data_IF_466370679771
#
_entry.id   IF_466370679771
#
_cell.length_a   1.000
_cell.length_b   1.000
_cell.length_c   1.000
_cell.angle_alpha   90.00
_cell.angle_beta   90.00
_cell.angle_gamma   90.00
#
_symmetry.space_group_name_H-M   'P 1'
#
loop_
_entity.id
_entity.type
_entity.pdbx_description
1 polymer ?
#
# COMPACT_ATOMS: atom_id res chain seq x y z
N UNK A 1 -24.94 3.51 -16.32
CA UNK A 1 -23.79 4.34 -15.90
C UNK A 1 -23.79 5.58 -16.99
N UNK A 2 -23.73 6.99 -16.81
CA UNK A 2 -23.73 8.19 -17.79
C UNK A 2 -22.37 8.16 -18.59
N UNK A 3 -21.59 7.94 -17.69
CA UNK A 3 -20.08 8.79 -18.42
C UNK A 3 -19.43 7.69 -19.58
N UNK A 4 -20.30 6.74 -19.36
CA UNK A 4 -20.18 5.75 -21.14
C UNK A 4 -21.20 6.14 -22.30
N UNK A 5 -21.21 7.15 -22.35
CA UNK A 5 -21.87 7.88 -23.31
C UNK A 5 -21.29 7.79 -25.05
N UNK A 6 -20.22 6.98 -25.00
CA UNK A 6 -19.20 7.00 -26.06
C UNK A 6 -18.80 5.48 -26.17
N UNK A 7 -18.28 5.05 -27.44
CA UNK A 7 -17.68 3.65 -27.88
C UNK A 7 -16.20 4.11 -27.11
N UNK A 8 -15.80 5.55 -27.50
CA UNK A 8 -14.23 5.71 -26.97
C UNK A 8 -14.00 5.67 -25.55
N UNK A 9 -14.42 5.99 -24.58
CA UNK A 9 -14.63 5.98 -23.10
C UNK A 9 -14.94 4.89 -22.64
N UNK A 10 -15.83 3.63 -23.41
CA UNK A 10 -16.10 2.52 -22.71
C UNK A 10 -14.38 1.58 -23.01
N UNK A 11 -13.81 1.97 -24.22
CA UNK A 11 -12.80 1.57 -24.45
C UNK A 11 -11.59 2.10 -23.46
N UNK A 12 -11.61 3.19 -23.34
CA UNK A 12 -10.65 3.94 -22.31
C UNK A 12 -10.77 3.27 -20.94
N UNK A 13 -12.06 3.17 -20.12
CA UNK A 13 -12.05 2.52 -19.04
C UNK A 13 -11.88 1.17 -19.21
N UNK A 14 -12.25 0.31 -19.82
CA UNK A 14 -11.74 -1.24 -20.16
C UNK A 14 -10.26 -0.97 -20.27
N UNK A 15 -9.43 -0.50 -20.77
CA UNK A 15 -7.99 -0.44 -20.84
C UNK A 15 -7.42 -0.05 -19.38
N UNK A 16 -8.03 1.12 -18.90
CA UNK A 16 -7.25 1.43 -17.24
C UNK A 16 -8.08 0.20 -16.45
N UNK A 17 -9.00 -0.50 -16.08
CA UNK A 17 -9.32 -1.64 -15.77
C UNK A 17 -7.98 -2.63 -15.97
N UNK A 18 -8.00 -3.23 -17.22
CA UNK A 18 -7.13 -4.24 -17.79
C UNK A 18 -5.81 -3.67 -17.35
N UNK A 19 -5.00 -2.74 -17.51
CA UNK A 19 -4.13 -2.10 -16.62
C UNK A 19 -3.77 -2.23 -15.20
N UNK A 20 -4.76 -1.94 -14.31
CA UNK A 20 -5.34 -2.10 -13.30
C UNK A 20 -5.08 -3.85 -13.03
N UNK A 21 -5.97 -4.51 -13.40
CA UNK A 21 -5.66 -6.22 -13.17
C UNK A 21 -4.10 -6.39 -13.59
N UNK A 22 -3.45 -5.82 -14.81
CA UNK A 22 -1.89 -6.21 -14.69
C UNK A 22 -0.80 -6.29 -13.80
N UNK A 23 -1.49 -4.55 -13.15
CA UNK A 23 -0.62 -4.51 -11.99
C UNK A 23 -0.87 -5.45 -10.80
N UNK A 24 -1.95 -6.15 -10.58
CA UNK A 24 -2.13 -6.96 -9.39
C UNK A 24 -1.56 -7.90 -9.90
N UNK A 25 -1.71 -8.69 -10.54
CA UNK A 25 -0.60 -10.00 -11.38
C UNK A 25 0.89 -9.75 -11.28
N UNK A 26 0.99 -8.88 -11.42
CA UNK A 26 2.71 -8.34 -10.92
C UNK A 26 2.82 -8.62 -9.62
N UNK A 27 1.70 -8.07 -8.82
CA UNK A 27 1.80 -8.86 -7.28
C UNK A 27 1.92 -10.49 -7.29
N UNK A 28 1.15 -11.07 -7.79
CA UNK A 28 0.78 -12.51 -7.52
C UNK A 28 2.09 -13.10 -8.08
N UNK A 29 2.68 -12.48 -9.72
CA UNK A 29 4.18 -13.40 -9.76
C UNK A 29 4.93 -12.89 -8.68
N UNK A 30 5.15 -11.92 -8.21
CA UNK A 30 5.98 -11.78 -6.91
C UNK A 30 5.64 -12.70 -6.05
N UNK A 31 4.74 -12.83 -5.52
CA UNK A 31 3.86 -13.75 -4.30
C UNK A 31 4.59 -15.32 -4.84
N UNK A 32 4.48 -15.66 -5.96
CA UNK A 32 5.18 -17.04 -6.30
C UNK A 32 6.42 -17.58 -6.99
N UNK A 33 6.90 -16.29 -7.54
CA UNK A 33 8.28 -16.69 -7.70
C UNK A 33 9.01 -17.78 -6.84
N UNK A 34 9.79 -18.09 -7.10
CA UNK A 34 11.11 -18.67 -6.55
C UNK A 34 11.68 -17.60 -6.42
N UNK A 35 12.19 -17.56 -5.31
CA UNK A 35 13.63 -16.30 -5.11
C UNK A 35 14.63 -17.36 -4.41
N UNK A 36 15.95 -16.59 -4.45
CA UNK A 36 17.23 -17.32 -3.12
C UNK A 36 16.89 -16.69 -2.10
N UNK A 37 16.81 -17.79 -0.87
CA UNK A 37 16.99 -16.97 0.11
C UNK A 37 17.62 -15.58 0.78
N UNK A 38 18.72 -15.25 0.01
CA UNK A 38 19.89 -14.00 0.35
C UNK A 38 19.06 -13.15 -0.24
N UNK A 39 17.84 -12.68 -0.94
CA UNK A 39 16.65 -11.87 -1.09
C UNK A 39 16.45 -11.05 0.12
N UNK A 40 16.71 -11.82 1.63
CA UNK A 40 16.00 -10.92 2.37
C UNK A 40 17.29 -9.85 3.18
N UNK A 41 18.33 -10.21 2.54
CA UNK A 41 19.49 -9.38 2.86
C UNK A 41 19.86 -7.75 2.49
N UNK A 42 19.52 -6.72 2.99
CA UNK A 42 19.72 -5.55 2.00
C UNK A 42 21.03 -5.23 1.53
N UNK A 43 21.72 -5.79 2.22
CA UNK A 43 23.08 -5.96 1.33
C UNK A 43 23.25 -6.32 -0.44
N UNK A 44 22.01 -6.99 -0.89
CA UNK A 44 22.43 -7.62 -1.91
C UNK A 44 21.99 -6.57 -2.88
N UNK A 45 22.22 -6.37 -3.94
CA UNK A 45 21.94 -4.97 -4.88
C UNK A 45 20.37 -5.38 -5.51
N UNK A 46 20.27 -6.37 -5.32
CA UNK A 46 18.35 -6.49 -6.03
C UNK A 46 17.84 -7.05 -4.73
N UNK A 47 18.28 -6.31 -4.14
CA UNK A 47 17.04 -6.54 -2.58
C UNK A 47 15.96 -5.45 -3.24
N UNK A 48 14.41 -6.22 -3.03
CA UNK A 48 13.47 -5.55 -3.24
C UNK A 48 12.64 -5.62 -1.80
N UNK A 49 12.03 -5.09 -1.00
CA UNK A 49 11.14 -4.68 0.43
C UNK A 49 10.21 -6.07 0.10
N UNK A 50 9.37 -5.93 -0.95
CA UNK A 50 8.25 -6.67 -1.34
C UNK A 50 8.61 -8.48 -1.21
N UNK A 51 9.64 -8.16 -2.17
CA UNK A 51 10.24 -9.79 -2.68
C UNK A 51 10.84 -10.24 -1.12
N UNK A 52 11.84 -9.74 -0.49
CA UNK A 52 12.26 -9.82 0.98
C UNK A 52 11.31 -10.20 1.80
N UNK A 53 9.69 -9.64 1.81
CA UNK A 53 8.29 -9.65 2.71
C UNK A 53 7.48 -10.88 2.15
N UNK A 54 7.77 -11.70 1.07
CA UNK A 54 7.45 -13.21 0.39
C UNK A 54 8.67 -13.95 0.91
N UNK A 55 9.89 -13.79 1.04
CA UNK A 55 10.49 -14.76 1.63
C UNK A 55 10.16 -14.73 2.74
N UNK A 56 10.28 -13.84 3.85
CA UNK A 56 10.39 -13.99 5.38
C UNK A 56 8.67 -14.52 5.48
N UNK A 57 7.59 -14.34 4.77
CA UNK A 57 6.16 -15.03 4.97
C UNK A 57 6.40 -16.58 4.45
N UNK A 58 7.09 -17.31 3.85
CA UNK A 58 7.34 -18.40 3.54
C UNK A 58 8.40 -18.87 4.60
N UNK A 59 9.27 -18.24 4.89
CA UNK A 59 9.81 -18.69 6.37
C UNK A 59 8.87 -18.84 7.46
N UNK A 60 8.06 -18.36 7.64
CA UNK A 60 7.30 -17.88 8.70
C UNK A 60 7.16 -17.13 9.91
N UNK A 61 8.03 -16.18 8.83
CA UNK A 61 8.44 -14.41 9.83
C UNK A 61 7.54 -13.89 9.42
N UNK A 62 6.37 -14.07 9.81
CA UNK A 62 4.82 -13.01 9.33
C UNK A 62 4.93 -11.61 9.43
N UNK A 63 5.44 -11.70 11.13
CA UNK A 63 5.80 -9.72 11.43
C UNK A 63 6.58 -9.04 10.67
N UNK A 64 7.57 -9.59 10.13
CA UNK A 64 8.82 -9.22 9.63
C UNK A 64 8.18 -9.28 8.13
N UNK A 65 7.37 -10.12 7.63
CA UNK A 65 6.83 -10.37 6.11
C UNK A 65 5.83 -8.86 6.37
N UNK A 66 5.27 -8.33 7.16
CA UNK A 66 4.27 -7.19 7.28
C UNK A 66 4.84 -6.25 7.58
N UNK A 67 5.96 -5.83 8.42
CA UNK A 67 7.47 -4.88 8.58
C UNK A 67 7.81 -4.62 7.18
N UNK A 68 8.35 -5.14 6.47
CA UNK A 68 9.09 -5.31 5.39
C UNK A 68 7.92 -4.56 4.01
N UNK A 69 6.55 -4.88 4.00
CA UNK A 69 5.85 -4.64 3.45
C UNK A 69 5.10 -2.71 3.90
N UNK A 70 4.98 -2.29 4.93
CA UNK A 70 4.99 -1.35 5.66
C UNK A 70 6.07 -0.73 5.21
N UNK A 71 7.20 -0.94 5.13
CA UNK A 71 8.58 -0.08 4.57
C UNK A 71 8.55 0.12 3.26
N UNK A 72 7.96 -0.59 2.70
CA UNK A 72 7.46 -0.31 0.71
C UNK A 72 6.90 0.66 0.50
N UNK A 73 5.66 0.58 1.95
CA UNK A 73 4.15 1.42 1.21
C UNK A 73 5.15 2.57 1.86
N UNK A 74 5.74 2.62 3.12
CA UNK A 74 5.85 4.06 4.14
C UNK A 74 6.73 5.10 2.82
N UNK A 75 7.37 4.46 2.20
CA UNK A 75 9.00 5.15 0.99
C UNK A 75 8.55 4.73 -0.34
N UNK A 76 7.59 3.60 -0.17
CA UNK A 76 7.05 3.39 -2.02
C UNK A 76 8.41 3.79 -2.88
N UNK A 77 8.35 2.80 -3.94
CA UNK A 77 9.32 3.13 -5.24
C UNK A 77 9.85 4.35 -5.87
N UNK A 78 10.84 4.68 -5.52
CA UNK A 78 11.21 6.05 -6.36
C UNK A 78 11.55 5.73 -8.13
N UNK A 79 11.14 6.66 -9.01
CA UNK A 79 11.34 6.78 -10.02
C UNK A 79 12.81 5.76 -10.73
N UNK A 80 13.57 6.81 -10.45
CA UNK A 80 14.68 6.76 -10.65
C UNK A 80 15.57 6.19 -9.62
N UNK A 81 15.79 6.17 -8.32
CA UNK A 81 16.24 5.28 -6.79
C UNK A 81 15.77 4.12 -6.70
N UNK A 82 15.04 4.08 -7.40
CA UNK A 82 13.78 2.72 -6.96
C UNK A 82 13.63 2.05 -5.41
N UNK A 83 14.16 1.30 -5.14
CA UNK A 83 13.73 1.39 -3.59
C UNK A 83 15.06 1.53 -2.46
N UNK A 84 16.31 2.35 -3.03
CA UNK A 84 17.63 2.75 -2.14
C UNK A 84 17.07 3.26 -1.11
N UNK A 85 15.93 4.37 -0.91
CA UNK A 85 15.57 4.74 0.90
C UNK A 85 15.28 4.06 1.44
N UNK A 86 14.25 2.53 1.14
CA UNK A 86 13.76 1.77 1.80
C UNK A 86 14.54 0.81 2.29
N UNK A 87 15.76 0.42 1.71
CA UNK A 87 16.80 -0.57 1.47
C UNK A 87 17.74 0.27 2.55
N UNK A 88 18.25 1.63 2.66
CA UNK A 88 19.70 2.07 3.56
C UNK A 88 18.82 2.58 4.67
N UNK A 89 17.33 2.69 4.96
CA UNK A 89 16.91 2.91 5.99
C UNK A 89 16.30 1.58 7.23
N UNK A 90 15.73 0.13 5.89
CA UNK A 90 16.21 -1.32 6.85
C UNK A 90 17.21 -1.67 6.82
N UNK A 91 18.50 -1.06 6.21
CA UNK A 91 20.00 -1.75 6.89
C UNK A 91 20.47 -1.03 7.61
N UNK A 92 19.77 0.48 8.48
CA UNK A 92 20.66 1.01 9.48
C UNK A 92 22.25 1.63 9.33
N UNK A 93 22.52 1.75 7.95
CA UNK A 93 23.82 1.81 7.87
C UNK A 93 24.86 1.02 7.82
N UNK A 94 24.89 0.39 9.23
CA UNK A 94 26.44 -0.37 9.15
C UNK A 94 26.10 -1.91 8.81
N UNK A 95 27.02 -2.52 8.62
CA UNK A 95 27.32 -3.85 8.44
C UNK A 95 26.88 -4.55 9.93
N UNK A 96 25.77 -5.31 9.75
CA UNK A 96 25.34 -5.79 11.07
C UNK A 96 24.05 -5.68 12.00
N UNK A 97 23.41 -4.26 11.31
CA UNK A 97 22.21 -3.92 12.33
C UNK A 97 21.40 -3.74 11.10
N UNK A 98 20.40 -4.49 11.54
CA UNK A 98 19.05 -4.06 10.64
C UNK A 98 17.68 -3.42 11.70
N UNK A 99 17.31 -2.62 10.92
CA UNK A 99 15.65 -2.17 11.28
C UNK A 99 15.00 -3.26 10.63
N UNK A 100 15.38 -4.59 11.39
CA UNK A 100 14.46 -5.55 11.41
C UNK A 100 13.17 -5.09 12.37
N UNK A 101 11.67 -5.98 12.66
CA UNK A 101 10.67 -6.43 13.46
C UNK A 101 11.24 -6.65 14.59
N UNK A 102 11.73 -7.30 15.42
CA UNK A 102 12.52 -7.52 16.19
C UNK A 102 13.45 -6.62 16.75
N UNK A 103 14.06 -6.04 16.06
CA UNK A 103 14.98 -4.81 16.70
C UNK A 103 14.02 -3.47 16.69
N UNK A 104 13.06 -3.07 16.12
CA UNK A 104 12.41 -2.10 15.95
C UNK A 104 11.17 -2.02 16.72
N UNK A 105 10.58 -2.96 17.34
CA UNK A 105 9.38 -3.38 18.01
C UNK A 105 10.30 -3.77 19.61
N UNK A 106 11.11 -4.15 19.99
CA UNK A 106 12.10 -4.04 20.86
C UNK A 106 12.11 -2.24 21.68
N UNK A 107 12.25 -1.50 20.50
CA UNK A 107 12.98 -0.32 21.32
C UNK A 107 12.38 0.73 19.58
N UNK A 108 11.62 1.09 20.18
CA UNK A 108 11.28 2.32 18.90
C UNK A 108 11.79 3.46 18.74
N UNK A 109 12.48 3.90 19.96
CA UNK A 109 12.88 5.53 20.17
C UNK A 109 14.28 5.51 19.86
N UNK A 110 15.40 4.02 19.65
CA UNK A 110 16.33 4.18 19.31
C UNK A 110 16.32 4.34 17.81
N UNK A 111 15.73 3.90 16.87
CA UNK A 111 15.60 4.87 15.58
C UNK A 111 15.40 5.70 15.38
N UNK A 112 14.43 6.47 16.35
CA UNK A 112 14.60 7.95 16.34
C UNK A 112 16.38 8.78 16.78
N UNK A 113 16.72 8.31 17.37
CA UNK A 113 18.18 8.97 17.77
C UNK A 113 19.11 8.06 16.27
N UNK A 114 18.53 6.93 15.94
CA UNK A 114 19.50 6.85 14.24
C UNK A 114 19.18 7.55 13.37
N UNK A 115 18.00 7.75 13.40
CA UNK A 115 17.36 8.75 12.45
C UNK A 115 18.02 10.30 12.46
N UNK A 116 18.21 10.73 13.61
CA UNK A 116 19.12 11.87 13.72
C UNK A 116 19.98 12.20 13.68
N UNK A 117 21.13 10.97 13.77
CA UNK A 117 22.89 10.51 13.78
C UNK A 117 22.76 9.88 12.46
N UNK A 118 21.55 9.35 11.12
CA UNK A 118 22.07 9.11 9.86
C UNK A 118 21.63 10.10 9.31
N UNK A 119 21.41 11.82 9.16
CA UNK A 119 20.74 12.59 8.25
C UNK A 119 21.49 12.75 7.00
N UNK A 120 22.77 12.96 7.12
CA UNK A 120 23.55 12.90 6.39
C UNK A 120 23.67 11.54 5.02
N UNK A 121 23.68 10.36 6.03
CA UNK A 121 23.54 9.07 5.37
C UNK A 121 22.64 9.06 4.20
N UNK A 122 20.91 9.34 4.93
CA UNK A 122 19.85 9.54 4.34
C UNK A 122 19.63 10.64 3.31
N UNK A 123 20.88 11.69 3.21
CA UNK A 123 20.96 12.99 1.91
C UNK A 123 20.71 12.40 0.87
N UNK A 124 19.59 13.06 0.16
CA UNK A 124 19.36 12.92 -1.42
C UNK A 124 18.52 12.21 -1.39
N UNK A 125 18.18 11.26 -0.74
CA UNK A 125 17.57 9.75 -0.61
C UNK A 125 15.54 10.51 -0.86
N UNK A 126 14.64 9.56 -1.91
CA UNK A 126 13.56 10.62 -2.13
C UNK A 126 12.54 9.51 -1.83
N UNK A 127 11.24 9.72 -1.57
CA UNK A 127 9.93 8.95 -1.26
C UNK A 127 9.45 8.83 -2.54
N UNK A 128 8.81 8.05 -2.79
CA UNK A 128 7.93 8.08 -4.09
C UNK A 128 7.05 8.96 -4.39
N UNK A 129 6.49 9.29 -5.43
CA UNK A 129 5.29 10.23 -5.86
C UNK A 129 4.14 10.34 -4.77
N UNK A 130 3.34 9.18 -4.24
CA UNK A 130 2.66 9.13 -3.42
C UNK A 130 3.02 9.20 -2.32
N UNK A 131 4.37 9.11 -1.90
CA UNK A 131 4.35 9.78 -0.21
C UNK A 131 5.54 11.26 -0.39
N UNK A 132 5.40 11.32 -1.29
CA UNK A 132 6.33 12.75 -1.77
C UNK A 132 6.27 14.11 -0.16
N UNK A 133 5.09 13.40 0.40
CA UNK A 133 5.01 14.72 1.53
C UNK A 133 5.19 14.06 3.12
N UNK A 134 5.76 12.87 3.08
CA UNK A 134 6.69 11.93 4.07
C UNK A 134 7.64 12.71 4.41
N UNK A 135 8.35 12.56 5.79
CA UNK A 135 9.53 13.36 5.88
C UNK A 135 10.49 12.61 6.51
N UNK A 136 11.85 12.89 6.78
CA UNK A 136 12.73 12.45 7.59
C UNK A 136 13.68 12.89 8.75
N UNK A 137 13.19 14.26 8.64
CA UNK A 137 13.00 14.73 10.42
C UNK A 137 12.39 13.87 11.09
N UNK A 138 13.37 13.69 11.98
CA UNK A 138 13.13 12.89 13.09
C UNK A 138 12.22 13.85 14.29
N UNK A 139 12.27 15.05 13.96
CA UNK A 139 11.82 16.44 15.29
C UNK A 139 10.48 16.56 14.56
N UNK A 140 9.97 15.78 13.58
CA UNK A 140 8.74 16.27 12.88
C UNK A 140 7.65 15.16 14.01
N UNK A 141 7.03 16.02 14.24
CA UNK A 141 5.29 15.19 14.83
C UNK A 141 4.96 14.23 13.98
N UNK A 142 5.16 14.16 12.47
CA UNK A 142 4.47 13.39 11.41
C UNK A 142 5.81 12.81 10.44
N UNK A 143 6.72 13.21 11.47
CA UNK A 143 8.20 12.23 10.71
C UNK A 143 8.13 10.79 11.04
N UNK A 144 9.30 10.11 10.16
CA UNK A 144 9.10 8.61 10.07
C UNK A 144 9.63 8.03 11.30
N UNK A 145 10.00 8.42 12.40
CA UNK A 145 9.98 8.24 13.47
C UNK A 145 9.28 7.74 13.94
N UNK A 146 8.20 8.40 13.94
CA UNK A 146 6.91 8.69 14.66
C UNK A 146 6.22 7.68 13.83
N UNK A 147 5.92 7.87 12.74
CA UNK A 147 5.36 6.48 12.46
C UNK A 147 5.76 5.39 12.48
N UNK A 148 6.89 5.17 12.27
CA UNK A 148 7.74 4.42 12.67
C UNK A 148 7.04 3.66 14.49
N UNK A 149 6.96 4.26 15.51
CA UNK A 149 6.45 4.24 16.55
C UNK A 149 4.92 3.90 16.54
N UNK A 150 3.94 4.67 16.03
CA UNK A 150 3.35 4.18 15.74
C UNK A 150 2.12 3.29 15.17
N UNK A 151 3.14 2.90 14.36
CA UNK A 151 2.82 1.21 13.55
C UNK A 151 3.62 0.44 14.63
N UNK A 152 4.21 0.32 15.24
CA UNK A 152 4.89 -0.58 16.61
C UNK A 152 3.95 -0.66 17.67
N UNK A 153 3.44 0.41 17.83
CA UNK A 153 2.39 0.75 19.07
C UNK A 153 1.26 0.01 18.71
N UNK A 154 0.41 0.13 17.17
CA UNK A 154 -0.83 -0.80 16.75
C UNK A 154 -0.48 -2.06 16.52
N UNK A 155 0.59 -2.67 15.56
CA UNK A 155 1.18 -3.87 15.64
C UNK A 155 0.87 -4.67 16.75
N UNK A 156 1.58 -4.03 17.90
CA UNK A 156 1.83 -5.09 19.49
C UNK A 156 0.48 -4.82 20.25
N UNK A 157 -0.59 -3.21 19.66
CA UNK A 157 -2.17 -3.64 20.53
C UNK A 157 -2.74 -4.78 19.24
N UNK A 158 -2.33 -5.56 18.80
CA UNK A 158 -3.11 -6.55 17.67
C UNK A 158 -2.10 -7.87 18.63
N UNK A 159 -1.06 -7.73 19.60
CA UNK A 159 -0.44 -8.96 19.92
C UNK A 159 0.48 -9.44 19.37
N UNK A 160 1.10 -8.57 17.96
CA UNK A 160 1.85 -9.11 16.56
C UNK A 160 0.63 -9.96 15.34
N UNK A 161 1.30 -9.68 14.42
CA UNK A 161 0.70 -9.91 13.31
C UNK A 161 0.22 -11.76 13.57
N UNK A 162 1.17 -12.29 13.88
CA UNK A 162 1.34 -13.99 13.69
C UNK A 162 0.04 -14.24 14.80
N UNK A 163 0.48 -13.57 16.08
CA UNK A 163 -1.18 -14.39 17.17
C UNK A 163 -2.35 -13.57 16.40
N UNK A 164 -2.32 -12.29 16.03
CA UNK A 164 -3.71 -12.05 14.97
C UNK A 164 -3.69 -12.53 14.50
N UNK A 165 -3.28 -13.13 13.47
CA UNK A 165 -3.53 -14.43 12.14
C UNK A 165 -4.28 -15.78 12.97
N UNK A 166 -3.59 -16.18 14.09
CA UNK A 166 -3.99 -17.13 14.69
C UNK A 166 -5.34 -17.39 15.46
N UNK A 167 -5.72 -16.05 16.05
CA UNK A 167 -6.66 -15.54 16.30
C UNK A 167 -8.19 -15.34 15.12
N UNK A 168 -7.80 -14.79 14.20
CA UNK A 168 -8.75 -14.40 13.51
C UNK A 168 -8.84 -15.26 12.31
N UNK A 169 -8.04 -16.56 11.79
CA UNK A 169 -8.25 -17.46 11.05
C UNK A 169 -9.50 -17.98 10.34
N UNK A 170 -10.71 -17.85 10.51
CA UNK A 170 -11.67 -18.04 10.29
C UNK A 170 -12.35 -16.61 9.76
N UNK A 171 -12.15 -15.73 10.22
CA UNK A 171 -12.73 -14.44 9.63
C UNK A 171 -13.13 -14.06 7.89
N UNK A 172 -14.21 -13.44 7.76
CA UNK A 172 -14.58 -13.39 6.21
C UNK A 172 -13.45 -12.47 5.95
N UNK A 173 -12.55 -12.39 4.95
CA UNK A 173 -11.25 -11.40 4.19
C UNK A 173 -11.88 -10.19 4.41
N UNK A 174 -13.01 -9.91 3.76
CA UNK A 174 -13.65 -8.71 3.27
C UNK A 174 -13.69 -7.38 4.97
N UNK A 175 -14.55 -8.20 6.08
CA UNK A 175 -14.42 -8.26 7.08
C UNK A 175 -13.62 -7.45 7.87
N UNK A 176 -12.40 -8.78 7.95
CA UNK A 176 -11.31 -8.13 8.30
C UNK A 176 -10.10 -6.93 8.27
N UNK A 177 -10.77 -7.04 6.67
CA UNK A 177 -10.20 -5.64 5.99
C UNK A 177 -11.00 -4.38 6.44
N UNK A 178 -11.81 -4.36 6.55
CA UNK A 178 -12.69 -3.52 6.96
C UNK A 178 -11.91 -2.71 8.65
N UNK A 179 -12.32 -3.79 9.67
CA UNK A 179 -11.52 -3.82 10.50
C UNK A 179 -10.25 -3.01 10.54
N UNK A 180 -9.41 -3.57 10.11
CA UNK A 180 -7.97 -3.84 9.65
C UNK A 180 -7.61 -1.97 9.25
N UNK A 181 -8.26 -1.72 8.32
CA UNK A 181 -8.60 -0.32 7.50
C UNK A 181 -8.96 0.53 8.76
N UNK A 182 -9.66 0.41 9.74
CA UNK A 182 -10.96 1.33 10.01
C UNK A 182 -9.53 1.62 11.74
N UNK A 183 -8.90 0.22 11.97
CA UNK A 183 -8.00 0.54 13.36
C UNK A 183 -6.98 0.98 12.80
N UNK A 184 -6.56 0.85 11.44
CA UNK A 184 -4.92 1.58 11.08
C UNK A 184 -4.82 2.88 11.33
N UNK A 185 -6.23 3.53 11.37
CA UNK A 185 -6.41 5.23 11.56
C UNK A 185 -4.95 5.72 12.80
N UNK A 186 -4.71 4.77 13.91
CA UNK A 186 -3.74 4.80 15.00
C UNK A 186 -2.14 5.03 14.38
N UNK A 187 -2.04 4.78 13.20
CA UNK A 187 -0.72 4.61 12.90
C UNK A 187 -1.02 5.74 11.80
N UNK A 188 -0.15 6.67 12.46
CA UNK A 188 0.44 8.17 11.94
C UNK A 188 1.13 8.29 10.63
N UNK A 189 0.73 9.30 9.54
CA UNK A 189 1.47 9.22 8.32
C UNK A 189 0.35 8.22 7.48
N UNK A 190 -0.20 7.49 7.19
CA UNK A 190 -1.17 6.83 6.80
C UNK A 190 -2.34 7.37 6.85
N UNK A 191 -2.70 8.01 5.97
CA UNK A 191 -3.81 8.69 5.42
C UNK A 191 -4.78 7.14 4.65
N UNK A 192 -5.77 8.13 4.30
CA UNK A 192 -6.64 6.81 3.34
C UNK A 192 -5.91 5.96 2.41
N UNK A 193 -4.76 6.50 1.27
CA UNK A 193 -4.26 6.09 0.54
C UNK A 193 -3.20 5.02 1.03
N UNK A 194 -2.58 5.58 2.19
CA UNK A 194 -1.45 4.97 3.05
C UNK A 194 -2.16 3.77 3.17
N UNK A 195 -3.03 3.55 3.70
CA UNK A 195 -3.72 2.18 4.52
C UNK A 195 -4.24 1.00 3.49
N UNK A 196 -5.18 1.72 2.44
CA UNK A 196 -5.60 1.23 1.52
C UNK A 196 -4.35 0.32 0.72
N UNK A 197 -3.50 1.01 0.52
CA UNK A 197 -2.08 0.74 -0.34
C UNK A 197 -1.19 -0.60 0.34
N UNK A 198 -1.32 -0.52 1.97
CA UNK A 198 -0.88 -1.12 2.73
C UNK A 198 -1.42 -2.63 2.56
N UNK A 199 -2.95 -2.51 3.10
CA UNK A 199 -3.37 -3.77 3.73
C UNK A 199 -3.98 -4.36 2.34
N UNK A 200 -4.17 -3.74 1.04
CA UNK A 200 -4.48 -4.29 -0.49
C UNK A 200 -2.45 -4.89 -0.54
N UNK A 201 -1.87 -4.62 -0.61
CA UNK A 201 -0.41 -5.06 -0.76
C UNK A 201 -0.27 -6.42 -0.01
N UNK A 202 -0.42 -6.53 1.40
CA UNK A 202 -0.52 -7.88 2.14
C UNK A 202 -1.53 -8.94 1.62
N UNK A 203 -2.62 -8.18 1.37
CA UNK A 203 -3.65 -9.52 0.59
C UNK A 203 -3.12 -10.17 -0.72
N UNK A 204 -2.70 -8.84 -1.71
CA UNK A 204 -1.93 -9.55 -2.88
C UNK A 204 -0.80 -10.47 -2.76
N UNK A 205 0.14 -10.39 -1.60
CA UNK A 205 0.94 -11.00 -1.53
C UNK A 205 0.46 -12.34 -0.41
N UNK A 206 -0.44 -12.41 -0.31
CA UNK A 206 -0.91 -13.78 0.68
C UNK A 206 -0.16 -13.81 2.02
N UNK A 207 -0.12 -12.49 2.31
CA UNK A 207 1.15 -12.32 3.92
C UNK A 207 -0.72 -12.52 4.85
N UNK A 208 -1.60 -11.66 4.30
CA UNK A 208 -2.72 -11.47 5.62
C UNK A 208 -3.99 -12.28 4.56
N UNK A 209 -4.83 -12.70 5.26
CA UNK A 209 -5.75 -13.21 3.96
C UNK A 209 -7.03 -12.20 3.89
N UNK A 210 -7.08 -10.97 3.21
CA UNK A 210 -7.89 -9.86 3.51
C UNK A 210 -8.35 -9.10 1.67
N UNK A 211 -9.12 -8.70 1.93
CA UNK A 211 -9.42 -8.39 0.63
C UNK A 211 -10.41 -6.95 0.98
N UNK A 212 -10.59 -5.90 -0.05
CA UNK A 212 -10.79 -4.59 0.38
C UNK A 212 -13.00 -4.95 0.08
N UNK A 213 -13.22 -4.74 1.07
CA UNK A 213 -15.15 -4.63 1.16
C UNK A 213 -15.38 -3.55 0.33
N UNK A 214 -14.83 -2.49 -0.17
CA UNK A 214 -15.19 -1.61 -0.87
C UNK A 214 -14.23 -0.64 -1.36
N UNK A 215 -14.59 0.59 -2.32
CA UNK A 215 -13.36 1.42 -2.88
C UNK A 215 -13.03 2.11 -2.05
N UNK A 216 -13.35 2.57 -1.25
CA UNK A 216 -13.03 3.65 -0.10
C UNK A 216 -12.99 4.78 -0.68
N UNK A 217 -14.28 5.09 -1.50
CA UNK A 217 -14.16 6.67 -2.07
C UNK A 217 -14.49 7.66 -1.37
N UNK A 218 -14.92 7.69 0.12
CA UNK A 218 -14.87 8.83 0.98
C UNK A 218 -13.02 9.11 1.55
N UNK A 219 -12.84 10.63 1.20
CA UNK A 219 -11.80 10.50 1.43
C UNK A 219 -10.89 10.80 -0.01
N UNK A 220 -10.89 9.92 -1.30
CA UNK A 220 -9.92 9.17 -1.99
C UNK A 220 -10.79 10.91 -3.17
N UNK A 221 -9.91 11.78 -3.47
CA UNK A 221 -10.06 12.30 -4.62
C UNK A 221 -10.29 12.13 -6.02
N UNK A 222 -9.15 11.23 -6.43
CA UNK A 222 -8.99 11.24 -7.31
C UNK A 222 -10.33 10.22 -7.98
N UNK A 223 -10.29 8.89 -7.25
CA UNK A 223 -11.25 7.24 -7.34
C UNK A 223 -12.93 8.08 -7.42
N UNK A 224 -13.16 8.91 -6.28
CA UNK A 224 -14.54 9.59 -6.38
C UNK A 224 -15.09 10.87 -7.62
N UNK A 225 -14.12 11.20 -8.39
CA UNK A 225 -14.16 11.85 -9.39
C UNK A 225 -14.77 10.59 -10.45
N UNK A 226 -13.51 9.82 -10.47
CA UNK A 226 -14.03 9.13 -11.47
C UNK A 226 -15.24 8.43 -11.15
N UNK A 227 -15.72 7.91 -10.34
CA UNK A 227 -16.96 7.03 -10.05
C UNK A 227 -18.08 8.31 -10.38
N UNK A 228 -17.81 9.86 -9.97
CA UNK A 228 -19.23 11.05 -10.45
C UNK A 228 -19.22 11.12 -11.97
N UNK A 229 -18.13 10.53 -12.60
CA UNK A 229 -17.97 10.62 -14.15
C UNK A 229 -18.27 9.56 -14.77
N UNK A 230 -18.21 8.14 -13.59
CA UNK A 230 -18.49 6.92 -14.71
C UNK A 230 -20.39 7.03 -14.15
N UNK A 231 -20.71 7.36 -13.79
CA UNK A 231 -22.61 6.99 -13.08
C UNK A 231 -22.87 8.46 -13.36
N UNK A 232 -22.72 9.15 -13.47
CA UNK A 232 -23.38 10.52 -13.47
C UNK A 232 -22.74 11.79 -14.85
N UNK A 233 -21.95 11.26 -15.27
CA UNK A 233 -20.93 12.09 -16.92
C UNK A 233 -20.73 13.42 -15.93
N UNK A 234 -20.38 13.55 -14.73
CA UNK A 234 -19.91 15.02 -14.14
C UNK A 234 -19.19 14.52 -12.90
N UNK A 235 -17.62 15.21 -13.20
CA UNK A 235 -16.77 14.46 -11.87
C UNK A 235 -16.75 15.72 -10.96
N UNK A 236 -17.81 16.38 -10.77
CA UNK A 236 -18.00 17.43 -9.78
C UNK A 236 -19.58 16.79 -9.38
N UNK A 237 -20.17 15.98 -9.58
CA UNK A 237 -21.70 15.28 -8.79
C UNK A 237 -21.57 15.54 -7.30
N UNK A 238 -22.76 16.63 -7.39
CA UNK A 238 -22.83 16.33 -5.50
C UNK A 238 -23.19 14.86 -5.11
N UNK A 239 -23.51 13.97 -5.62
CA UNK A 239 -23.76 12.32 -4.87
C UNK A 239 -22.28 11.97 -4.02
N UNK A 240 -23.13 11.34 -3.05
CA UNK A 240 -21.86 11.02 -2.05
C UNK A 240 -20.89 9.79 -1.93
N UNK A 241 -20.19 9.85 -1.47
CA UNK A 241 -19.08 9.06 -1.51
C UNK A 241 -19.70 7.17 -1.48
N UNK A 242 -20.67 7.49 -0.26
CA UNK A 242 -21.15 6.27 0.09
C UNK A 242 -22.41 5.32 -0.97
N UNK A 243 -22.87 6.45 -1.41
CA UNK A 243 -23.48 6.27 -2.55
C UNK A 243 -23.12 5.68 -3.95
N UNK A 244 -21.86 5.86 -3.85
CA UNK A 244 -20.80 5.75 -5.35
C UNK A 244 -20.57 4.35 -4.93
N UNK A 245 -19.97 4.38 -3.65
CA UNK A 245 -19.10 3.25 -3.41
C UNK A 245 -20.30 1.77 -2.89
N UNK A 246 -21.54 2.26 -3.25
CA UNK A 246 -22.38 0.97 -3.14
C UNK A 246 -22.83 0.50 -4.69
N UNK A 247 -22.76 1.77 -5.74
CA UNK A 247 -22.80 1.90 -6.79
C UNK A 247 -21.38 0.73 -7.70
N UNK A 248 -20.53 1.19 -7.13
CA UNK A 248 -19.29 0.06 -7.38
C UNK A 248 -19.30 -1.34 -6.95
N UNK A 249 -19.91 -1.58 -5.95
CA UNK A 249 -20.13 -2.81 -5.30
C UNK A 249 -21.34 -3.96 -6.57
N UNK A 250 -22.13 -3.27 -6.63
CA UNK A 250 -23.46 -3.42 -7.82
C UNK A 250 -22.59 -3.37 -8.59
N UNK A 251 -22.02 -2.99 -9.86
CA UNK A 251 -21.22 -2.68 -10.99
C UNK A 251 -19.99 -4.11 -10.54
N UNK A 252 -19.31 -4.46 -9.71
CA UNK A 252 -18.47 -5.27 -9.55
C UNK A 252 -19.43 -6.90 -9.53
N UNK A 253 -19.90 -7.03 -9.33
CA UNK A 253 -21.24 -8.03 -9.23
C UNK A 253 -21.48 -8.73 -10.44
N UNK A 254 -20.91 -7.91 -11.59
CA UNK A 254 -20.76 -8.39 -13.37
C UNK A 254 -19.34 -8.37 -13.78
N UNK A 255 -18.46 -7.42 -13.31
CA UNK A 255 -17.45 -7.06 -13.66
C UNK A 255 -16.28 -8.35 -12.93
N UNK A 256 -16.94 -8.42 -11.24
CA UNK A 256 -15.83 -9.12 -10.89
C UNK A 256 -13.81 -9.20 -10.73
N UNK A 257 -13.66 -7.84 -10.51
CA UNK A 257 -13.02 -7.56 -11.23
C UNK A 257 -11.88 -6.87 -9.60
N UNK A 258 -13.02 -6.56 -8.50
CA UNK A 258 -12.45 -6.69 -7.40
C UNK A 258 -12.34 -4.58 -6.95
N UNK A 259 -12.60 -4.47 -5.89
CA UNK A 259 -12.74 -3.46 -5.47
C UNK A 259 -11.45 -2.08 -5.51
N UNK A 260 -9.93 -2.71 -5.39
CA UNK A 260 -8.47 -1.99 -5.63
C UNK A 260 -8.63 -1.29 -7.17
N UNK A 261 -9.13 -2.53 -7.86
CA UNK A 261 -9.34 -2.32 -10.08
C UNK A 261 -9.90 -1.58 -9.85
N UNK A 262 -11.26 -0.98 -9.26
CA UNK A 262 -12.11 0.11 -9.46
C UNK A 262 -11.89 0.93 -8.85
N UNK A 263 -10.80 0.97 -7.87
CA UNK A 263 -10.22 2.20 -7.60
C UNK A 263 -9.15 3.39 -8.11
N UNK A 264 -8.09 1.89 -8.75
CA UNK A 264 -7.02 2.48 -9.14
C UNK A 264 -7.55 2.77 -10.88
N UNK A 265 -8.56 1.91 -11.49
CA UNK A 265 -8.80 2.64 -12.63
C UNK A 265 -9.59 3.62 -13.22
N UNK A 266 -10.34 4.16 -11.68
CA UNK A 266 -11.13 5.12 -11.66
C UNK A 266 -10.65 6.37 -11.39
N UNK A 267 -9.59 6.03 -10.62
CA UNK A 267 -8.18 6.91 -10.37
C UNK A 267 -7.69 7.96 -11.36
N UNK A 268 -7.68 6.80 -12.92
CA UNK A 268 -6.93 7.32 -13.73
C UNK A 268 -7.89 7.47 -14.92
N UNK A 269 -8.85 7.26 -15.13
CA UNK A 269 -9.76 7.18 -16.13
C UNK A 269 -10.06 8.48 -16.04
N UNK A 270 -10.38 9.08 -15.15
CA UNK A 270 -11.26 10.72 -14.69
C UNK A 270 -10.02 11.57 -14.96
N UNK A 271 -8.82 11.14 -15.34
CA UNK A 271 -7.84 11.88 -15.78
C UNK A 271 -8.15 12.67 -17.06
N UNK A 272 -8.22 11.47 -18.13
CA UNK A 272 -8.55 11.74 -19.22
C UNK A 272 -9.41 10.41 -20.33
N UNK A 273 -10.44 10.63 -20.13
CA UNK A 273 -11.77 9.96 -20.06
C UNK A 273 -12.03 9.23 -21.27
N UNK A 274 -11.31 9.86 -22.18
CA UNK A 274 -11.64 10.06 -24.23
C UNK A 274 -10.03 9.44 -24.75
N UNK A 275 -8.96 9.76 -23.31
CA UNK A 275 -7.90 9.02 -24.42
C UNK A 275 -6.98 8.27 -23.18
N UNK A 276 -6.62 6.65 -23.64
CA UNK A 276 -5.90 6.15 -22.64
C UNK A 276 -4.58 6.39 -22.56
N UNK A 277 -4.46 6.78 -21.12
CA UNK A 277 -3.04 6.83 -20.56
C UNK A 277 -2.33 6.36 -19.64
N UNK A 278 -1.34 5.16 -19.85
CA UNK A 278 -0.84 3.88 -19.43
C UNK A 278 -0.35 4.65 -18.13
N UNK A 279 -0.85 3.47 -16.99
CA UNK A 279 -0.33 3.98 -16.03
C UNK A 279 1.35 3.77 -15.83
N UNK A 280 1.77 5.32 -14.77
CA UNK A 280 2.71 5.38 -14.41
C UNK A 280 3.10 5.49 -13.19
N UNK A 281 2.76 4.75 -12.16
CA UNK A 281 2.32 5.38 -10.67
C UNK A 281 4.11 4.77 -9.72
#
# INVERSE_FOLDING_TARGET
MRGLDTPLRINTLAAQIVDSLRRIEYCYILRDKSYNRNIIYPAQPYFDPLKAAVMQNRLGNIDEACWLVFLATHFGKHAKNGWSLAKKVYSGGNAGHLWDWQTISANPEVFHDWLLNNQAYLSGEKFSNHRKYESLNPNSNRGTAEVFRTYVDWVQSLGGWQAFLARNHNKNPRELFRYLYQDMRKVMGFGRLGRFDYLTMLGKLGIIPIEPDSAYLQGATGPLKGARLLFDNNRDSSRSAKDLDSDLLELDKYLNVGMQVSEDSLCNWQKNSDYYQRFSG
#
